data_IF_098893058522
#
_entry.id   IF_098893058522
#
_cell.length_a   1.000
_cell.length_b   1.000
_cell.length_c   1.000
_cell.angle_alpha   90.00
_cell.angle_beta   90.00
_cell.angle_gamma   90.00
#
_symmetry.space_group_name_H-M   'P 1'
#
loop_
_entity.id
_entity.type
_entity.pdbx_description
1 polymer ?
#
# COMPACT_ATOMS: atom_id res chain seq x y z
N UNK A 1 -9.47 11.19 6.92
CA UNK A 1 -8.77 11.46 8.20
C UNK A 1 -8.56 12.65 7.88
N UNK A 2 -8.78 14.56 8.27
CA UNK A 2 -8.70 15.57 8.28
C UNK A 2 -7.62 15.98 9.17
N UNK A 3 -6.66 16.64 8.66
CA UNK A 3 -5.64 16.88 9.29
C UNK A 3 -5.97 18.51 10.14
N UNK A 4 -6.43 18.40 11.58
CA UNK A 4 -6.24 20.02 11.77
C UNK A 4 -5.31 21.08 11.94
N UNK A 5 -5.07 22.10 12.19
CA UNK A 5 -4.07 23.51 12.30
C UNK A 5 -3.44 22.79 13.44
N UNK A 6 -3.94 21.93 14.56
CA UNK A 6 -3.19 21.55 15.96
C UNK A 6 -2.59 20.66 15.37
N UNK A 7 -2.35 19.81 14.55
CA UNK A 7 -1.72 18.05 14.15
C UNK A 7 -0.61 18.95 13.36
N UNK A 8 -1.07 20.08 12.14
CA UNK A 8 -0.06 20.54 11.62
C UNK A 8 1.00 21.03 12.28
N UNK A 9 0.64 22.42 13.56
CA UNK A 9 1.90 22.87 14.43
C UNK A 9 2.30 21.82 14.61
N UNK A 10 1.73 20.69 15.82
CA UNK A 10 2.87 19.97 16.20
C UNK A 10 3.70 19.25 15.41
N UNK A 11 3.02 18.37 14.47
CA UNK A 11 3.90 17.94 13.07
C UNK A 11 5.51 18.70 12.79
N UNK A 12 4.90 19.99 12.79
CA UNK A 12 5.72 21.08 12.06
C UNK A 12 6.93 21.16 13.61
N UNK A 13 6.46 21.35 15.11
CA UNK A 13 7.34 21.30 15.91
C UNK A 13 8.33 20.40 16.05
N UNK A 14 7.47 18.68 16.25
CA UNK A 14 8.11 17.85 16.29
C UNK A 14 9.06 17.33 15.07
N UNK A 15 8.89 18.08 14.05
CA UNK A 15 10.23 17.88 13.03
C UNK A 15 11.81 18.83 12.87
N UNK A 16 11.41 20.05 13.63
CA UNK A 16 12.29 20.70 14.06
C UNK A 16 13.18 20.20 14.88
N UNK A 17 12.22 19.62 15.51
CA UNK A 17 13.31 18.88 16.75
C UNK A 17 13.91 17.41 16.18
N UNK A 18 14.02 17.21 15.24
CA UNK A 18 14.62 16.73 14.51
C UNK A 18 13.88 14.63 14.75
N UNK A 19 12.38 14.70 15.11
CA UNK A 19 11.77 13.53 15.63
C UNK A 19 11.76 12.87 14.43
N UNK A 20 11.51 11.50 14.02
CA UNK A 20 11.00 10.69 13.04
C UNK A 20 9.97 10.28 12.91
N UNK A 21 9.66 10.62 11.41
CA UNK A 21 7.81 10.55 10.69
C UNK A 21 7.49 8.93 11.73
N UNK A 22 8.18 7.86 12.74
CA UNK A 22 7.68 7.11 13.24
C UNK A 22 7.58 7.49 14.65
N UNK A 23 8.27 8.50 15.36
CA UNK A 23 7.99 8.97 16.63
C UNK A 23 6.75 9.75 15.99
N UNK A 24 6.78 10.64 15.53
CA UNK A 24 5.98 11.80 15.55
C UNK A 24 4.61 10.83 15.36
N UNK A 25 4.24 10.13 14.52
CA UNK A 25 3.14 8.75 14.43
C UNK A 25 2.83 8.56 15.27
N UNK A 26 3.40 7.97 16.14
CA UNK A 26 2.74 7.04 17.54
C UNK A 26 2.72 8.52 18.91
N UNK A 27 3.16 9.42 18.44
CA UNK A 27 2.56 11.09 19.12
C UNK A 27 1.15 11.91 18.87
N UNK A 28 0.89 11.46 17.16
CA UNK A 28 -0.14 12.12 16.97
C UNK A 28 -1.53 11.29 16.74
N UNK A 29 -0.96 9.51 16.80
CA UNK A 29 -1.88 8.73 16.70
C UNK A 29 -2.56 8.31 14.95
N UNK A 30 -2.09 8.87 14.42
CA UNK A 30 -1.84 8.87 12.59
C UNK A 30 -0.93 7.79 12.26
N UNK A 31 -0.77 7.01 11.02
CA UNK A 31 0.13 6.09 10.52
C UNK A 31 1.30 6.88 10.25
N UNK A 32 2.66 6.37 10.15
CA UNK A 32 3.72 6.40 9.60
C UNK A 32 3.80 6.81 8.13
N UNK A 33 3.27 6.29 7.16
CA UNK A 33 2.78 7.14 6.22
C UNK A 33 2.07 7.79 5.71
N UNK A 34 0.91 8.09 6.39
CA UNK A 34 0.10 9.21 6.61
C UNK A 34 1.45 10.65 7.14
N UNK A 35 1.89 10.95 7.98
CA UNK A 35 2.36 11.92 8.64
C UNK A 35 3.96 11.76 7.44
N UNK A 36 4.46 10.56 6.22
CA UNK A 36 5.62 10.69 5.56
C UNK A 36 5.03 11.77 4.43
N UNK A 37 3.04 11.51 4.03
CA UNK A 37 2.41 12.01 3.04
C UNK A 37 2.72 13.31 3.04
N UNK A 38 1.77 14.16 4.13
CA UNK A 38 1.90 14.80 4.76
C UNK A 38 3.05 15.77 4.96
N UNK A 39 4.30 15.31 5.16
CA UNK A 39 5.41 16.31 5.06
C UNK A 39 6.07 16.54 3.80
N UNK A 40 5.42 15.26 2.71
CA UNK A 40 5.89 15.38 1.37
C UNK A 40 4.82 16.69 0.52
N UNK A 41 4.12 16.75 1.00
CA UNK A 41 2.72 17.69 0.76
C UNK A 41 3.31 19.08 1.51
N UNK A 42 3.77 19.28 2.45
CA UNK A 42 4.67 20.29 3.32
C UNK A 42 6.31 20.84 2.20
N UNK A 43 6.45 19.97 1.65
CA UNK A 43 7.81 20.70 0.96
C UNK A 43 8.67 19.97 2.46
N UNK A 44 8.67 19.35 3.85
CA UNK A 44 9.63 19.40 4.39
C UNK A 44 10.38 18.14 4.36
N UNK A 45 11.03 17.90 3.71
CA UNK A 45 11.99 16.63 3.14
C UNK A 45 13.21 16.82 4.09
N UNK A 46 13.30 15.81 5.04
CA UNK A 46 14.75 15.58 5.66
C UNK A 46 15.66 14.93 4.51
N UNK A 47 17.16 15.52 4.41
CA UNK A 47 17.63 15.39 3.34
C UNK A 47 18.56 13.45 3.94
N UNK A 48 17.93 12.94 2.52
CA UNK A 48 18.80 11.77 3.03
C UNK A 48 20.37 11.79 2.80
N UNK A 49 20.71 11.04 4.15
CA UNK A 49 21.99 10.77 3.94
C UNK A 49 22.07 10.01 3.44
N UNK A 50 23.27 10.41 2.23
CA UNK A 50 23.96 9.61 1.21
C UNK A 50 24.29 8.49 1.90
N UNK A 51 23.42 7.35 1.46
CA UNK A 51 23.94 5.73 1.55
C UNK A 51 25.53 5.33 2.24
N UNK A 52 25.78 5.59 3.48
CA UNK A 52 27.10 5.50 3.68
C UNK A 52 28.23 4.30 3.65
N UNK A 53 27.69 3.65 2.63
CA UNK A 53 28.22 2.47 2.31
C UNK A 53 27.97 2.45 0.62
N UNK A 54 28.86 2.63 -0.41
CA UNK A 54 28.50 1.73 -1.21
C UNK A 54 28.72 0.32 -1.28
N UNK A 55 27.89 -0.55 -0.91
CA UNK A 55 28.21 -2.33 -1.16
C UNK A 55 28.19 -2.15 -2.07
N UNK A 56 29.96 -2.89 -3.07
CA UNK A 56 29.49 -3.77 -4.19
C UNK A 56 28.81 -4.83 -4.10
N UNK A 57 27.87 -4.60 -4.87
CA UNK A 57 26.65 -6.09 -4.91
C UNK A 57 27.78 -6.80 -5.79
N UNK A 58 28.09 -7.53 -5.46
CA UNK A 58 28.79 -8.94 -5.52
C UNK A 58 28.09 -9.43 -5.94
N UNK A 59 27.69 -10.40 -7.51
CA UNK A 59 26.64 -10.76 -7.50
C UNK A 59 26.71 -12.34 -6.49
N UNK A 60 25.81 -12.49 -5.94
CA UNK A 60 26.09 -13.73 -5.19
C UNK A 60 26.01 -15.07 -6.34
N UNK A 61 27.11 -15.78 -6.40
CA UNK A 61 27.46 -17.09 -6.96
C UNK A 61 25.74 -18.16 -6.61
N UNK A 62 25.66 -18.33 -7.61
CA UNK A 62 24.04 -19.39 -7.56
C UNK A 62 24.39 -20.38 -7.27
N UNK A 63 24.02 -20.71 -5.67
CA UNK A 63 23.84 -21.49 -5.06
C UNK A 63 23.08 -23.22 -6.10
N UNK A 64 24.03 -23.36 -6.77
CA UNK A 64 22.87 -24.38 -7.84
C UNK A 64 22.78 -25.88 -6.46
N UNK A 65 21.39 -26.51 -6.60
CA UNK A 65 21.73 -27.80 -5.95
C UNK A 65 20.80 -27.69 -4.55
N UNK A 66 19.82 -26.65 -4.51
CA UNK A 66 18.57 -27.53 -3.29
C UNK A 66 17.48 -27.79 -4.61
N UNK A 67 17.58 -29.01 -4.53
CA UNK A 67 15.57 -29.72 -5.08
C UNK A 67 15.18 -29.78 -3.87
N UNK A 68 14.67 -28.13 -3.16
CA UNK A 68 13.28 -28.08 -2.42
C UNK A 68 12.24 -28.81 -4.19
N UNK A 69 11.12 -29.43 -3.76
CA UNK A 69 9.84 -29.33 -4.59
C UNK A 69 9.65 -27.71 -4.64
N UNK A 70 9.37 -27.16 -5.72
CA UNK A 70 9.34 -26.00 -5.48
C UNK A 70 7.13 -26.43 -6.10
N UNK A 71 6.52 -26.83 -4.87
CA UNK A 71 5.37 -26.01 -4.56
C UNK A 71 5.53 -25.13 -5.02
N UNK A 72 4.97 -24.50 -6.24
CA UNK A 72 4.49 -23.38 -7.22
C UNK A 72 3.51 -22.48 -6.86
N UNK A 73 4.13 -21.89 -5.60
CA UNK A 73 2.98 -20.61 -4.85
C UNK A 73 2.44 -20.20 -6.20
N UNK A 74 1.26 -20.65 -6.60
CA UNK A 74 0.88 -19.94 -7.62
C UNK A 74 0.67 -18.44 -7.32
N UNK A 75 1.64 -18.07 -8.36
CA UNK A 75 1.24 -16.62 -8.62
C UNK A 75 0.22 -16.12 -8.41
N UNK A 76 -0.28 -15.14 -7.32
CA UNK A 76 -1.76 -14.57 -6.85
C UNK A 76 -1.56 -13.45 -7.81
N UNK A 77 -1.73 -13.86 -9.29
CA UNK A 77 -2.45 -12.71 -10.18
C UNK A 77 -3.96 -13.24 -9.90
N UNK A 78 -3.94 -11.64 -8.76
CA UNK A 78 -5.89 -11.31 -8.82
C UNK A 78 -6.28 -11.29 -9.99
N UNK A 79 -7.14 -11.81 -10.44
CA UNK A 79 -7.63 -11.65 -11.52
C UNK A 79 -8.12 -10.04 -11.71
N UNK A 80 -7.58 -9.53 -12.74
CA UNK A 80 -8.36 -8.03 -13.34
C UNK A 80 -9.71 -8.14 -12.82
N UNK A 81 -10.50 -7.57 -11.94
CA UNK A 81 -12.08 -7.65 -12.23
C UNK A 81 -12.18 -6.95 -13.61
N UNK A 82 -13.36 -7.94 -14.79
CA UNK A 82 -13.97 -7.87 -15.69
C UNK A 82 -14.61 -6.31 -15.70
N UNK A 83 -14.01 -5.14 -16.07
CA UNK A 83 -15.24 -4.00 -16.37
C UNK A 83 -16.35 -4.41 -17.13
N UNK A 84 -16.92 -4.35 -16.15
CA UNK A 84 -18.62 -5.10 -16.80
C UNK A 84 -19.06 -2.81 -16.62
N UNK A 85 -19.95 -2.39 -17.52
CA UNK A 85 -20.77 -1.33 -17.82
C UNK A 85 -21.59 -1.63 -16.56
N UNK A 86 -22.48 -0.83 -16.06
CA UNK A 86 -23.76 -1.13 -15.56
C UNK A 86 -24.50 -1.57 -16.17
N UNK A 87 -24.87 -1.32 -17.21
CA UNK A 87 -25.70 -1.96 -18.26
C UNK A 87 -25.84 -3.17 -18.08
N UNK A 88 -24.52 -3.81 -17.90
CA UNK A 88 -24.18 -5.31 -18.60
C UNK A 88 -24.62 -5.89 -16.98
N UNK A 89 -24.12 -5.58 -16.00
CA UNK A 89 -24.49 -6.12 -14.82
C UNK A 89 -25.86 -6.07 -14.38
N UNK A 90 -26.60 -5.03 -14.60
CA UNK A 90 -28.24 -4.74 -14.34
C UNK A 90 -28.77 -5.93 -14.72
N UNK A 91 -28.27 -6.21 -16.90
CA UNK A 91 -29.01 -7.50 -17.23
C UNK A 91 -28.62 -9.13 -16.62
N UNK A 92 -27.18 -9.07 -16.17
CA UNK A 92 -27.24 -9.85 -15.67
C UNK A 92 -27.84 -10.41 -14.46
N UNK A 93 -28.21 -9.57 -13.90
CA UNK A 93 -28.93 -9.42 -12.32
C UNK A 93 -30.62 -9.70 -12.37
N UNK A 94 -31.02 -9.66 -13.76
CA UNK A 94 -32.31 -9.72 -14.06
C UNK A 94 -32.28 -11.05 -14.98
N UNK A 95 -31.43 -11.65 -15.63
CA UNK A 95 -31.32 -13.10 -16.04
C UNK A 95 -31.39 -13.97 -14.95
N UNK A 96 -30.35 -13.31 -14.06
CA UNK A 96 -30.51 -14.60 -13.00
C UNK A 96 -31.64 -14.32 -11.74
N UNK A 97 -32.34 -13.35 -11.64
CA UNK A 97 -33.85 -13.50 -10.94
C UNK A 97 -35.15 -14.23 -12.03
N UNK A 98 -34.89 -14.17 -13.12
CA UNK A 98 -35.72 -14.75 -14.36
C UNK A 98 -35.40 -16.16 -14.19
N UNK A 99 -34.24 -16.39 -14.12
CA UNK A 99 -33.40 -18.07 -14.37
C UNK A 99 -34.08 -18.69 -12.62
N UNK A 100 -33.87 -18.00 -11.26
CA UNK A 100 -34.53 -18.47 -10.15
C UNK A 100 -35.48 -18.94 -10.05
N UNK A 101 -36.83 -17.73 -10.47
CA UNK A 101 -38.31 -17.89 -10.55
C UNK A 101 -38.51 -19.00 -11.54
N UNK A 102 -37.88 -19.74 -12.65
CA UNK A 102 -38.38 -20.36 -13.46
C UNK A 102 -37.65 -21.95 -12.76
N UNK A 103 -36.83 -21.83 -12.01
CA UNK A 103 -35.81 -23.51 -11.08
C UNK A 103 -37.06 -23.65 -10.04
N UNK A 104 -38.29 -22.53 -9.46
CA UNK A 104 -38.89 -22.89 -8.47
C UNK A 104 -40.50 -22.80 -9.21
N UNK A 105 -40.46 -23.13 -10.30
CA UNK A 105 -41.89 -24.04 -10.58
C UNK A 105 -41.22 -25.05 -11.18
#
# INVERSE_FOLDING_TARGET
MEWNASDVALLTALWTKGHSAAQISRRLGYSRDAVCAKLLRMGLKRGHKPPTANPKIIARPSLAACHRPVEKVMSSHKPKPKEFTKRQLCEMLAEAAANTARLLR
#
